data_IF_943755014626
#
_entry.id   IF_943755014626
#
_cell.length_a   1.000
_cell.length_b   1.000
_cell.length_c   1.000
_cell.angle_alpha   90.00
_cell.angle_beta   90.00
_cell.angle_gamma   90.00
#
_symmetry.space_group_name_H-M   'P 1'
#
loop_
_entity.id
_entity.type
_entity.pdbx_description
1 polymer ?
#
# COMPACT_ATOMS: atom_id res chain seq x y z
N UNK A 1 -18.98 -8.78 -15.11
CA UNK A 1 -17.93 -7.82 -14.53
C UNK A 1 -16.53 -7.49 -15.18
N UNK A 2 -16.62 -6.37 -15.94
CA UNK A 2 -15.40 -5.96 -16.66
C UNK A 2 -14.38 -6.29 -15.67
N UNK A 3 -13.33 -7.23 -15.57
CA UNK A 3 -12.02 -7.55 -14.94
C UNK A 3 -10.91 -6.22 -15.80
N UNK A 4 -10.84 -4.73 -15.16
CA UNK A 4 -9.76 -3.64 -15.37
C UNK A 4 -8.56 -4.31 -15.51
N UNK A 5 -8.01 -4.10 -16.97
CA UNK A 5 -6.57 -4.67 -17.07
C UNK A 5 -5.98 -4.21 -15.65
N UNK A 6 -5.13 -5.55 -14.90
CA UNK A 6 -4.37 -5.85 -13.65
C UNK A 6 -3.34 -5.12 -13.97
N UNK A 7 -2.66 -4.09 -13.68
CA UNK A 7 -1.30 -3.56 -13.87
C UNK A 7 -0.17 -4.70 -13.14
N UNK A 8 0.67 -5.50 -13.83
CA UNK A 8 1.87 -6.06 -13.48
C UNK A 8 2.43 -5.98 -12.55
N UNK A 9 2.74 -6.79 -11.81
CA UNK A 9 3.63 -6.32 -10.37
C UNK A 9 4.89 -5.76 -10.88
N UNK A 10 5.64 -4.69 -10.51
CA UNK A 10 7.35 -4.87 -10.77
C UNK A 10 7.41 -5.68 -9.09
N UNK A 11 9.24 -5.44 -9.55
CA UNK A 11 9.82 -6.03 -8.41
C UNK A 11 9.66 -5.37 -6.63
N UNK A 12 9.31 -4.45 -6.87
CA UNK A 12 9.03 -3.21 -5.10
C UNK A 12 7.41 -3.84 -5.14
N UNK A 13 6.47 -3.82 -5.92
CA UNK A 13 5.06 -4.44 -5.78
C UNK A 13 5.22 -6.02 -5.70
N UNK A 14 6.25 -6.58 -5.58
CA UNK A 14 6.20 -8.54 -5.57
C UNK A 14 6.25 -8.31 -3.58
N UNK A 15 7.66 -7.46 -4.04
CA UNK A 15 7.93 -7.35 -2.59
C UNK A 15 7.00 -6.88 -1.41
N UNK A 16 6.11 -5.72 -1.95
CA UNK A 16 5.39 -5.84 -0.54
C UNK A 16 3.89 -6.50 -0.90
N UNK A 17 4.06 -7.20 -1.87
CA UNK A 17 2.67 -8.31 -1.90
C UNK A 17 2.92 -9.52 -0.85
N UNK A 18 4.43 -9.64 -1.01
CA UNK A 18 5.25 -10.52 -0.03
C UNK A 18 4.61 -10.42 1.22
N UNK A 19 5.05 -9.19 1.61
CA UNK A 19 4.49 -8.46 3.12
C UNK A 19 3.58 -8.25 3.36
N UNK A 20 2.33 -8.03 2.66
CA UNK A 20 0.91 -7.76 3.09
C UNK A 20 0.89 -9.81 3.01
N UNK A 21 0.83 -10.52 2.64
CA UNK A 21 0.76 -11.62 2.44
C UNK A 21 1.68 -12.56 4.25
N UNK A 22 2.86 -12.18 4.48
CA UNK A 22 3.52 -12.70 5.62
C UNK A 22 2.65 -11.68 6.80
N UNK A 23 1.89 -10.39 6.80
CA UNK A 23 1.20 -9.76 7.27
C UNK A 23 -0.27 -10.63 7.58
N UNK A 24 -0.73 -11.83 6.75
CA UNK A 24 -1.94 -12.66 7.16
C UNK A 24 -3.04 -11.75 5.95
N UNK A 25 -2.93 -11.08 4.83
CA UNK A 25 -3.61 -11.06 4.06
C UNK A 25 -3.49 -12.18 2.94
N UNK A 26 -4.47 -12.80 2.54
CA UNK A 26 -4.67 -13.49 1.39
C UNK A 26 -3.86 -13.12 0.21
N UNK A 27 -3.47 -13.68 -0.47
CA UNK A 27 -2.59 -13.60 -1.76
C UNK A 27 -3.70 -12.40 -2.58
N UNK A 28 -4.73 -12.69 -3.07
CA UNK A 28 -5.53 -12.35 -4.32
C UNK A 28 -5.87 -11.11 -3.42
N UNK A 29 -6.81 -10.90 -1.90
CA UNK A 29 -6.87 -9.50 -1.55
C UNK A 29 -5.40 -8.56 -1.46
N UNK A 30 -4.37 -8.95 -1.12
CA UNK A 30 -3.34 -8.62 -0.96
C UNK A 30 -2.87 -7.74 -2.46
N UNK A 31 -3.18 -8.41 -3.66
CA UNK A 31 -2.59 -7.52 -4.88
C UNK A 31 -4.04 -7.16 -5.19
N UNK A 32 -5.11 -7.37 -4.57
CA UNK A 32 -5.82 -5.80 -5.19
C UNK A 32 -5.90 -5.08 -4.50
N UNK A 33 -5.35 -5.25 -2.74
CA UNK A 33 -4.40 -4.03 -2.49
C UNK A 33 -3.87 -3.13 -2.96
N UNK A 34 -2.60 -3.55 -3.33
CA UNK A 34 -1.66 -2.92 -4.50
C UNK A 34 -2.31 -2.26 -5.96
N UNK A 35 -3.53 -3.10 -6.30
CA UNK A 35 -3.74 -2.76 -7.81
C UNK A 35 -4.87 -0.99 -7.34
N UNK A 36 -5.63 -1.42 -6.22
CA UNK A 36 -6.52 -0.60 -5.81
C UNK A 36 -5.79 0.95 -5.11
N UNK A 37 -4.76 0.64 -4.15
CA UNK A 37 -3.93 1.52 -3.66
C UNK A 37 -2.58 2.15 -4.30
N UNK A 38 -2.23 1.50 -5.20
CA UNK A 38 -0.97 2.12 -5.61
C UNK A 38 -0.94 2.53 -7.35
N UNK A 39 -2.32 1.85 -7.95
CA UNK A 39 -2.08 1.68 -9.34
C UNK A 39 -3.56 2.63 -9.72
N UNK A 40 -4.47 3.18 -8.58
CA UNK A 40 -5.57 3.97 -8.93
C UNK A 40 -5.27 5.01 -8.34
N UNK A 41 -4.67 6.16 -9.22
CA UNK A 41 -4.80 8.19 -9.00
C UNK A 41 -5.71 8.55 -8.90
N UNK A 42 -5.40 9.25 -7.89
CA UNK A 42 -6.44 10.02 -7.50
C UNK A 42 -6.39 11.66 -7.97
N UNK A 43 -7.61 12.42 -8.04
CA UNK A 43 -7.01 13.67 -8.73
C UNK A 43 -6.27 14.23 -7.77
N UNK A 44 -6.30 14.00 -6.61
CA UNK A 44 -4.85 14.93 -5.47
C UNK A 44 -3.73 14.24 -6.34
N UNK A 45 -3.80 13.36 -6.52
CA UNK A 45 -2.48 12.83 -6.86
C UNK A 45 -1.81 13.10 -8.50
N UNK A 46 -3.12 13.58 -9.25
CA UNK A 46 -2.90 14.26 -10.60
C UNK A 46 -2.28 15.75 -10.44
N UNK A 47 -2.93 16.08 -9.60
CA UNK A 47 -2.57 17.78 -9.53
C UNK A 47 -1.34 17.65 -8.73
N UNK A 48 -0.93 16.95 -7.99
CA UNK A 48 0.26 16.88 -7.67
C UNK A 48 1.24 16.60 -8.73
N UNK A 49 0.86 15.72 -9.50
CA UNK A 49 2.35 15.58 -10.52
C UNK A 49 1.74 16.46 -11.69
N UNK A 50 0.94 17.18 -11.98
CA UNK A 50 1.09 18.46 -12.89
C UNK A 50 1.65 19.81 -12.04
N UNK A 51 1.83 19.44 -10.42
CA UNK A 51 2.41 21.01 -10.10
C UNK A 51 3.93 20.36 -10.08
N UNK A 52 4.32 19.34 -9.70
CA UNK A 52 5.79 18.62 -10.09
C UNK A 52 6.67 19.10 -11.44
N UNK A 53 5.73 18.54 -12.35
CA UNK A 53 5.93 19.11 -13.53
C UNK A 53 6.24 20.57 -14.04
N UNK A 54 5.47 21.18 -13.67
CA UNK A 54 5.14 22.91 -13.79
C UNK A 54 6.51 23.53 -13.03
N UNK A 55 6.67 22.38 -11.72
CA UNK A 55 7.56 23.76 -11.45
C UNK A 55 9.29 22.83 -11.88
N UNK A 56 9.20 22.04 -13.18
CA UNK A 56 10.33 21.71 -13.64
C UNK A 56 10.93 20.76 -13.85
N UNK A 57 10.18 19.22 -13.15
CA UNK A 57 10.43 18.43 -12.85
C UNK A 57 10.00 17.33 -14.22
N UNK A 58 10.83 16.33 -14.20
CA UNK A 58 10.57 15.38 -15.55
C UNK A 58 9.48 14.99 -15.15
N UNK A 59 8.47 14.28 -16.33
CA UNK A 59 6.94 13.51 -15.89
C UNK A 59 7.39 12.44 -15.68
N UNK A 60 8.41 11.65 -16.08
CA UNK A 60 8.81 9.96 -15.15
C UNK A 60 9.16 10.58 -13.54
N UNK A 61 10.42 11.64 -13.27
CA UNK A 61 10.00 11.55 -12.16
C UNK A 61 8.99 11.88 -11.16
N UNK A 62 8.19 12.25 -11.55
CA UNK A 62 6.91 13.04 -10.72
C UNK A 62 6.08 12.02 -10.51
N UNK A 63 5.82 11.04 -11.82
CA UNK A 63 5.01 10.04 -11.53
C UNK A 63 5.83 8.89 -10.60
N UNK A 64 6.83 8.66 -10.94
CA UNK A 64 7.59 7.39 -9.54
C UNK A 64 7.67 8.05 -8.57
N UNK A 65 7.16 9.29 -8.56
CA UNK A 65 7.34 9.76 -6.79
C UNK A 65 6.08 9.59 -6.28
N UNK A 66 5.02 9.71 -6.90
CA UNK A 66 3.81 9.47 -6.45
C UNK A 66 3.41 8.08 -6.12
N UNK A 67 3.81 7.27 -7.35
CA UNK A 67 3.95 5.61 -7.07
C UNK A 67 4.26 4.75 -5.79
N UNK A 68 5.64 5.68 -5.36
CA UNK A 68 6.31 5.43 -4.21
C UNK A 68 6.08 6.18 -3.03
N UNK A 69 5.14 7.17 -2.86
CA UNK A 69 4.33 7.97 -1.93
C UNK A 69 3.37 6.60 -1.69
N UNK A 70 2.74 6.46 -2.51
CA UNK A 70 1.38 5.59 -2.36
C UNK A 70 2.00 3.93 -1.98
N UNK A 71 2.65 3.91 -1.97
CA UNK A 71 3.06 2.28 -1.99
C UNK A 71 3.74 2.44 -0.10
N UNK A 72 4.28 3.72 0.48
CA UNK A 72 4.40 3.57 1.72
C UNK A 72 3.27 4.23 2.16
N UNK A 73 2.07 4.86 1.50
CA UNK A 73 0.94 4.84 2.53
C UNK A 73 0.13 3.42 2.81
N UNK A 74 0.13 2.63 1.60
CA UNK A 74 -0.48 1.19 1.85
C UNK A 74 0.54 0.67 2.74
N UNK A 75 1.90 0.79 2.86
CA UNK A 75 2.69 0.18 3.43
C UNK A 75 2.20 -0.17 5.79
N UNK A 76 2.61 1.93 5.64
CA UNK A 76 1.87 2.57 6.62
C UNK A 76 0.49 1.87 7.07
N UNK A 77 -0.81 2.03 6.58
CA UNK A 77 -1.80 1.88 6.58
C UNK A 77 -1.73 0.34 6.73
N UNK A 78 -1.46 -0.63 6.15
CA UNK A 78 -1.94 -2.01 6.48
C UNK A 78 -0.76 -3.23 6.81
N UNK A 79 0.17 -2.56 7.43
CA UNK A 79 1.09 -3.11 7.71
C UNK A 79 1.69 -2.38 9.49
N UNK A 80 1.67 -1.14 9.09
CA UNK A 80 1.93 -0.74 10.95
C UNK A 80 1.14 -1.33 12.14
N UNK A 81 0.48 -1.62 12.03
CA UNK A 81 -0.96 -2.24 13.14
C UNK A 81 -0.51 -3.95 13.59
N UNK A 82 0.70 -3.87 13.10
CA UNK A 82 1.52 -5.57 13.75
C UNK A 82 2.28 -5.17 14.72
N UNK A 83 2.77 -4.69 15.54
CA UNK A 83 3.32 -4.45 17.09
C UNK A 83 2.56 -5.05 17.48
N UNK A 84 3.00 -6.15 17.98
CA UNK A 84 2.79 -6.88 19.72
C UNK A 84 1.35 -7.36 19.65
N UNK A 85 1.28 -8.43 19.22
CA UNK A 85 0.23 -9.67 20.08
C UNK A 85 0.75 -10.50 20.39
N UNK A 86 2.19 -10.14 21.14
CA UNK A 86 2.56 -11.28 21.92
C UNK A 86 3.04 -10.49 23.08
N UNK A 87 2.16 -10.28 23.94
CA UNK A 87 2.65 -10.56 25.43
C UNK A 87 1.46 -10.78 26.29
N UNK A 88 1.69 -11.93 26.36
CA UNK A 88 1.53 -12.81 27.87
C UNK A 88 0.15 -13.03 28.14
N UNK A 89 -0.86 -14.95 28.15
CA UNK A 89 -1.70 -14.99 28.94
C UNK A 89 -1.53 -14.93 30.07
N UNK A 90 -2.92 -14.27 31.04
CA UNK A 90 -3.27 -14.89 32.26
C UNK A 90 -4.79 -14.47 32.41
N UNK A 91 -5.59 -15.58 32.23
CA UNK A 91 -6.69 -15.34 32.68
C UNK A 91 -6.88 -15.03 34.52
N UNK A 92 -7.71 -13.93 34.65
CA UNK A 92 -7.93 -13.97 35.90
C UNK A 92 -9.34 -13.01 35.90
N UNK A 93 -10.26 -13.66 36.65
CA UNK A 93 -11.81 -12.37 36.72
C UNK A 93 -11.15 -11.75 37.81
N UNK A 94 -11.76 -10.55 37.81
CA UNK A 94 -12.08 -9.78 39.60
C UNK A 94 -12.89 -10.50 39.82
N UNK A 95 -12.48 -10.82 41.29
CA UNK A 95 -13.37 -10.78 42.30
C UNK A 95 -13.46 -9.83 43.06
N UNK A 96 -14.33 -9.00 43.23
CA UNK A 96 -14.86 -8.35 44.38
C UNK A 96 -15.81 -7.22 44.11
#
# INVERSE_FOLDING_TARGET
MSKSPRHKLNKTDKRLLDTLVAAGYEHDKARDLIQKQVYTLTLADQRHVVSEISNGMNPTQAYSAVYQARRIRLARKYLNGKKVMEETGENTPPSA
#
